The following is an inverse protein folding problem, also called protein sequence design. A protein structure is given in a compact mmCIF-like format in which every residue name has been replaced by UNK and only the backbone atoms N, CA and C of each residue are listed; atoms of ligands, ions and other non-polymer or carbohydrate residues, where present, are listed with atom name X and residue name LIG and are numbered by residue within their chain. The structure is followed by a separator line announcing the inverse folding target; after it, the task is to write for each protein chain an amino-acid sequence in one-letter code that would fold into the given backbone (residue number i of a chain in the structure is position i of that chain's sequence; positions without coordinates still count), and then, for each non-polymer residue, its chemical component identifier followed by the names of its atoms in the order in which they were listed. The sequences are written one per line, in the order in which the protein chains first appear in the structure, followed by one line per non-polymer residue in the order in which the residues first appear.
data_IF_848208796399
#
_entry.id   IF_848208796399
#
_cell.length_a   1.000
_cell.length_b   1.000
_cell.length_c   1.000
_cell.angle_alpha   90.00
_cell.angle_beta   90.00
_cell.angle_gamma   90.00
#
_symmetry.space_group_name_H-M   'P 1'
#
loop_
_entity.id
_entity.type
_entity.pdbx_description
1 polymer ?
#
# COMPACT_ATOMS: atom_id res chain seq x y z
N UNK A 1 0.82 -16.75 9.99
CA UNK A 1 2.14 -17.96 9.44
C UNK A 1 3.12 -16.95 8.75
N UNK A 2 4.28 -17.65 8.72
CA UNK A 2 5.43 -17.05 7.55
C UNK A 2 5.90 -17.51 6.64
N UNK A 3 4.90 -18.82 6.64
CA UNK A 3 5.13 -19.80 5.13
C UNK A 3 3.51 -19.09 4.47
N UNK A 4 2.65 -18.91 4.85
CA UNK A 4 2.02 -18.25 4.23
C UNK A 4 2.00 -17.15 3.71
N UNK A 5 2.83 -15.95 4.65
CA UNK A 5 3.35 -14.51 4.11
C UNK A 5 3.98 -14.88 2.82
N UNK A 6 5.05 -15.44 2.73
CA UNK A 6 5.90 -15.81 1.76
C UNK A 6 5.74 -16.09 0.71
N UNK A 7 4.14 -16.99 0.64
CA UNK A 7 3.37 -17.86 -0.48
C UNK A 7 2.52 -15.93 -1.15
N UNK A 8 2.33 -15.70 -0.11
CA UNK A 8 1.59 -14.31 -1.03
C UNK A 8 2.45 -13.82 -1.69
N UNK A 9 3.83 -13.53 -0.94
CA UNK A 9 5.28 -12.56 -1.70
C UNK A 9 5.96 -12.74 -2.77
N UNK A 10 5.76 -14.13 -2.84
CA UNK A 10 5.89 -14.98 -4.26
C UNK A 10 4.58 -14.52 -5.81
N UNK A 11 3.38 -14.88 -4.71
CA UNK A 11 2.49 -14.26 -5.68
C UNK A 11 2.80 -12.74 -6.16
N UNK A 12 2.51 -12.04 -5.49
CA UNK A 12 2.94 -10.63 -5.79
C UNK A 12 4.40 -10.56 -6.60
N UNK A 13 5.27 -11.32 -6.60
CA UNK A 13 6.61 -11.03 -7.14
C UNK A 13 6.50 -11.56 -9.07
N UNK A 14 5.33 -12.65 -8.73
CA UNK A 14 5.10 -12.94 -10.26
C UNK A 14 4.44 -11.96 -11.03
N UNK A 15 4.01 -11.12 -10.74
CA UNK A 15 3.60 -9.76 -11.21
C UNK A 15 4.08 -9.41 -12.60
N UNK A 16 3.31 -9.22 -13.48
CA UNK A 16 3.60 -8.04 -14.77
C UNK A 16 4.54 -6.91 -14.27
N UNK A 17 5.82 -6.37 -14.85
CA UNK A 17 6.18 -4.90 -15.00
C UNK A 17 6.65 -4.35 -16.25
N UNK A 18 6.85 -3.66 -16.30
CA UNK A 18 7.36 -2.75 -17.64
C UNK A 18 8.38 -2.65 -17.58
N UNK A 19 9.21 -3.17 -18.61
CA UNK A 19 10.85 -4.03 -19.15
C UNK A 19 11.08 -4.79 -18.03
N UNK A 20 10.37 -5.57 -17.01
CA UNK A 20 10.75 -6.58 -16.05
C UNK A 20 11.56 -5.93 -15.10
N UNK A 21 11.20 -4.49 -14.62
CA UNK A 21 11.83 -3.62 -14.12
C UNK A 21 11.60 -4.57 -12.22
N UNK A 22 10.15 -4.78 -11.98
CA UNK A 22 10.15 -5.21 -10.38
C UNK A 22 10.02 -4.17 -9.51
N UNK A 23 9.76 -2.81 -9.97
CA UNK A 23 9.80 -2.05 -8.72
C UNK A 23 9.85 -1.64 -7.32
N UNK A 24 9.14 -2.75 -7.35
CA UNK A 24 7.85 -3.10 -6.09
C UNK A 24 9.07 -3.20 -4.94
N UNK A 25 8.83 -2.85 -3.89
CA UNK A 25 9.32 -3.31 -2.08
C UNK A 25 8.45 -3.42 -1.48
N UNK A 26 8.59 -4.66 -0.40
CA UNK A 26 7.44 -5.08 1.06
C UNK A 26 7.97 -4.66 2.23
N UNK A 27 7.29 -3.91 2.47
CA UNK A 27 7.89 -3.66 4.16
C UNK A 27 6.78 -4.14 5.47
N UNK A 28 6.99 -5.08 6.01
CA UNK A 28 6.26 -6.00 6.90
C UNK A 28 6.22 -5.46 7.93
N UNK A 29 5.15 -4.72 8.66
CA UNK A 29 5.10 -4.53 10.09
C UNK A 29 3.93 -5.10 10.67
N UNK A 30 4.92 -5.83 11.62
CA UNK A 30 4.18 -6.49 12.68
C UNK A 30 4.19 -5.85 14.19
N UNK A 31 5.06 -4.94 14.04
CA UNK A 31 5.15 -3.93 15.57
C UNK A 31 3.51 -3.43 15.58
N UNK A 32 3.37 -3.56 16.91
CA UNK A 32 1.98 -3.07 17.19
C UNK A 32 2.13 -1.25 17.35
N UNK A 33 3.29 -0.74 18.24
CA UNK A 33 3.39 0.79 18.25
C UNK A 33 3.38 1.27 16.87
N UNK A 34 4.47 0.81 15.73
CA UNK A 34 4.54 1.17 15.00
C UNK A 34 2.72 1.30 13.74
N UNK A 35 2.22 0.35 14.06
CA UNK A 35 0.95 0.33 13.62
C UNK A 35 0.00 1.22 14.08
N UNK A 36 -0.22 1.39 15.27
CA UNK A 36 -0.95 2.68 16.09
C UNK A 36 -0.25 3.89 15.06
N UNK A 37 0.92 4.48 14.77
CA UNK A 37 1.56 5.58 14.34
C UNK A 37 1.08 5.64 13.24
N UNK A 38 1.17 4.42 12.34
CA UNK A 38 0.28 4.35 10.61
C UNK A 38 -1.05 4.66 11.05
N UNK A 39 -2.08 4.31 12.11
CA UNK A 39 -3.36 4.56 11.96
C UNK A 39 -3.36 5.93 12.69
N UNK A 40 -2.44 6.72 13.52
CA UNK A 40 -2.52 8.23 13.83
C UNK A 40 -2.55 8.75 12.47
N UNK A 41 -1.54 8.78 11.26
CA UNK A 41 -1.42 9.11 9.89
C UNK A 41 -2.28 9.15 9.12
N UNK A 42 -3.25 7.87 9.37
CA UNK A 42 -4.53 7.83 8.91
C UNK A 42 -5.86 9.11 9.64
N UNK A 43 -5.90 8.50 10.47
CA UNK A 43 -6.33 9.77 11.10
C UNK A 43 -6.40 11.10 10.81
N UNK A 44 -5.43 11.82 10.92
CA UNK A 44 -4.87 13.32 10.75
C UNK A 44 -5.17 13.20 9.36
N UNK A 45 -4.53 12.98 8.60
CA UNK A 45 -5.67 12.72 6.94
C UNK A 45 -7.03 12.65 6.64
N UNK A 46 -7.36 11.63 6.76
CA UNK A 46 -9.29 11.69 7.51
C UNK A 46 -9.49 13.05 7.90
N UNK A 47 -9.21 13.92 9.18
CA UNK A 47 -9.71 14.99 9.65
C UNK A 47 -9.39 15.83 8.54
N UNK A 48 -8.29 16.36 7.88
CA UNK A 48 -8.27 16.92 6.81
C UNK A 48 -8.87 16.72 5.20
N UNK A 49 -9.51 15.61 5.34
CA UNK A 49 -10.30 15.31 3.78
C UNK A 49 -11.98 15.80 4.07
N UNK A 50 -12.13 15.43 5.42
CA UNK A 50 -13.29 16.13 6.07
C UNK A 50 -14.39 17.06 5.71
N UNK A 51 -13.30 18.48 5.35
CA UNK A 51 -14.17 19.46 5.31
C UNK A 51 -14.53 19.60 3.69
N UNK A 52 -13.66 18.97 2.84
CA UNK A 52 -13.96 18.41 1.48
C UNK A 52 -14.92 17.41 0.97
N UNK A 53 -15.74 17.00 2.32
CA UNK A 53 -17.21 16.67 1.87
C UNK A 53 -18.03 17.13 2.30
N UNK A 54 -19.28 17.04 1.36
CA UNK A 54 -20.39 17.79 1.68
C UNK A 54 -21.06 17.44 2.80
N UNK A 55 -21.29 18.49 3.41
CA UNK A 55 -21.85 18.96 4.99
C UNK A 55 -22.92 18.13 5.55
N UNK A 56 -23.58 17.87 4.96
CA UNK A 56 -24.32 16.49 5.23
C UNK A 56 -24.48 15.27 4.71
N UNK A 57 -23.58 14.81 4.52
CA UNK A 57 -22.70 13.63 4.57
C UNK A 57 -21.28 13.35 5.33
N UNK A 58 -20.83 14.41 6.04
CA UNK A 58 -19.95 14.31 7.00
C UNK A 58 -20.28 13.72 8.03
N UNK A 59 -21.12 13.58 8.07
CA UNK A 59 -21.53 12.53 9.69
C UNK A 59 -21.38 11.14 9.31
N UNK A 60 -22.02 10.69 8.23
CA UNK A 60 -21.83 9.26 7.41
C UNK A 60 -20.57 9.36 7.01
N UNK A 61 -19.31 9.78 6.45
CA UNK A 61 -18.47 9.67 6.30
C UNK A 61 -17.27 9.25 7.81
N UNK A 62 -17.56 9.78 8.75
CA UNK A 62 -17.33 9.80 9.85
C UNK A 62 -17.24 8.62 10.38
N UNK A 63 -18.27 8.04 10.18
CA UNK A 63 -18.68 6.43 10.83
C UNK A 63 -18.28 5.71 9.82
N UNK A 64 -17.89 6.02 9.04
CA UNK A 64 -16.98 4.48 8.00
C UNK A 64 -15.83 4.41 8.56
N UNK A 65 -15.81 2.70 8.80
CA UNK A 65 -14.94 1.98 8.86
C UNK A 65 -13.97 1.72 7.96
N UNK A 66 -12.94 3.02 7.08
CA UNK A 66 -12.01 2.87 6.03
C UNK A 66 -10.94 2.33 6.52
N UNK A 67 -10.28 1.87 7.67
CA UNK A 67 -9.30 1.25 7.85
C UNK A 67 -9.16 0.06 8.88
N UNK A 68 -8.33 -0.81 9.14
CA UNK A 68 -8.29 -2.14 9.96
C UNK A 68 -6.69 -2.34 10.15
N UNK A 69 -5.64 -0.93 10.60
CA UNK A 69 -4.32 -0.89 10.74
C UNK A 69 -3.84 -1.61 12.13
N UNK A 70 -4.74 -1.32 12.63
CA UNK A 70 -4.42 -2.06 14.66
C UNK A 70 -5.17 -3.32 14.65
N UNK A 71 -6.37 -3.77 14.00
CA UNK A 71 -7.11 -4.60 13.97
C UNK A 71 -6.64 -5.86 13.18
N UNK A 72 -6.10 -5.70 12.13
CA UNK A 72 -5.48 -6.37 11.01
C UNK A 72 -4.33 -7.19 12.13
N UNK A 73 -3.45 -8.04 12.03
CA UNK A 73 -2.80 -8.91 12.52
C UNK A 73 -0.41 -8.35 11.74
N UNK A 74 -0.85 -7.67 10.35
CA UNK A 74 0.22 -7.89 10.12
C UNK A 74 -0.42 -6.47 8.98
N UNK A 75 0.84 -5.44 8.76
CA UNK A 75 0.32 -4.41 7.36
C UNK A 75 1.57 -4.41 6.76
N UNK A 76 1.45 -4.24 5.31
CA UNK A 76 1.99 -4.32 4.66
C UNK A 76 2.41 -3.10 3.63
N UNK A 77 3.74 -2.13 3.65
CA UNK A 77 3.48 -1.20 2.77
C UNK A 77 4.18 -1.76 1.60
N UNK A 78 3.24 -1.22 0.34
CA UNK A 78 3.98 -1.92 -0.89
C UNK A 78 4.45 -0.21 -1.22
N UNK A 79 5.77 -0.21 -1.82
CA UNK A 79 6.39 0.83 -2.25
C UNK A 79 6.67 0.78 -3.92
N UNK A 80 6.98 1.51 -4.49
CA UNK A 80 7.62 1.27 -5.92
C UNK A 80 8.91 2.47 -6.01
N UNK A 81 9.70 1.46 -6.48
CA UNK A 81 11.02 2.54 -6.28
C UNK A 81 11.39 2.77 -7.49
N UNK A 82 10.98 4.28 -8.27
CA UNK A 82 11.12 5.01 -9.06
C UNK A 82 12.49 5.35 -9.61
N UNK A 83 13.29 5.17 -9.00
CA UNK A 83 14.97 4.90 -9.81
C UNK A 83 15.48 3.56 -10.14
N UNK A 84 14.78 2.31 -9.79
CA UNK A 84 15.02 1.22 -10.09
C UNK A 84 15.60 0.92 -11.81
N UNK A 85 15.00 1.87 -12.66
CA UNK A 85 14.79 1.79 -14.07
C UNK A 85 15.99 2.86 -14.20
N UNK A 86 16.72 3.41 -13.57
CA UNK A 86 18.15 4.64 -13.56
C UNK A 86 18.75 4.13 -15.00
N UNK A 87 18.91 3.21 -15.09
CA UNK A 87 19.94 2.72 -16.42
C UNK A 87 19.17 2.37 -17.54
N UNK A 88 17.51 2.07 -17.76
CA UNK A 88 16.83 1.91 -18.13
C UNK A 88 15.50 2.54 -18.75
N UNK A 89 15.07 3.24 -20.13
CA UNK A 89 14.27 3.76 -20.61
C UNK A 89 12.71 2.91 -20.35
N UNK A 90 13.47 1.40 -20.92
CA UNK A 90 11.96 0.47 -21.39
C UNK A 90 10.96 0.28 -20.84
N UNK A 91 10.17 0.97 -21.32
CA UNK A 91 8.64 0.89 -21.57
C UNK A 91 7.99 2.05 -20.74
N UNK A 92 8.69 2.92 -19.87
CA UNK A 92 8.79 4.46 -19.33
C UNK A 92 8.57 5.87 -19.78
N UNK A 93 9.57 5.92 -20.77
CA UNK A 93 9.88 7.08 -21.27
C UNK A 93 8.76 8.14 -22.00
N UNK A 94 7.81 7.55 -22.63
CA UNK A 94 6.45 8.52 -22.77
C UNK A 94 5.55 8.32 -21.62
N UNK A 95 5.55 7.22 -20.62
CA UNK A 95 4.47 7.28 -19.57
C UNK A 95 5.08 6.95 -18.71
N UNK A 96 5.99 7.77 -17.57
CA UNK A 96 6.56 7.56 -15.89
C UNK A 96 5.99 6.82 -15.37
N UNK A 97 4.66 6.88 -15.38
CA UNK A 97 3.63 6.31 -14.07
C UNK A 97 3.67 4.48 -14.32
N UNK A 98 4.30 3.77 -15.91
CA UNK A 98 4.06 2.35 -15.66
C UNK A 98 5.08 1.56 -14.44
N UNK A 99 5.84 2.15 -14.00
CA UNK A 99 6.00 1.51 -12.26
C UNK A 99 5.36 1.55 -11.42
N UNK A 100 4.53 2.52 -11.11
CA UNK A 100 3.55 2.31 -9.89
C UNK A 100 2.53 1.39 -10.88
N UNK A 101 2.37 1.61 -11.90
CA UNK A 101 1.25 0.19 -11.94
C UNK A 101 1.86 -1.08 -12.13
N UNK A 102 2.90 -1.43 -12.79
CA UNK A 102 3.10 -2.43 -11.99
C UNK A 102 3.43 -2.87 -11.02
N UNK A 103 3.42 -2.15 -10.00
CA UNK A 103 3.74 -1.86 -8.51
C UNK A 103 2.16 -3.07 -7.90
N UNK A 104 0.97 -1.88 -8.84
CA UNK A 104 0.01 -2.00 -8.92
C UNK A 104 -0.43 -3.49 -8.97
N UNK A 105 -0.21 -4.44 -10.15
CA UNK A 105 -0.29 -5.54 -10.69
C UNK A 105 0.48 -6.74 -9.20
N UNK A 106 1.44 -6.01 -8.58
CA UNK A 106 1.95 -6.78 -7.72
C UNK A 106 0.68 -7.05 -6.21
N UNK A 107 0.04 -6.01 -6.22
CA UNK A 107 -0.77 -5.97 -4.85
C UNK A 107 -1.78 -6.49 -5.73
N UNK A 108 -2.61 -6.64 -6.60
CA UNK A 108 -3.55 -7.42 -7.20
C UNK A 108 -3.44 -9.19 -7.12
N UNK A 109 -2.29 -9.70 -7.25
CA UNK A 109 -1.96 -10.81 -7.44
C UNK A 109 -1.94 -10.86 -5.82
N UNK A 110 -1.05 -10.56 -5.02
CA UNK A 110 -1.17 -10.67 -3.93
C UNK A 110 -2.56 -10.52 -2.84
N UNK A 111 -3.41 -9.72 -3.41
CA UNK A 111 -5.01 -9.84 -2.98
C UNK A 111 -5.54 -10.95 -3.13
N UNK A 112 -5.21 -11.76 -4.48
CA UNK A 112 -5.93 -12.83 -5.10
C UNK A 112 -5.72 -14.15 -4.08
N UNK A 113 -4.50 -13.83 -4.61
CA UNK A 113 -3.53 -15.31 -3.19
C UNK A 113 -3.96 -15.52 -1.52
N UNK A 114 -4.04 -14.28 -1.31
CA UNK A 114 -4.57 -13.70 0.41
C UNK A 114 -5.94 -14.67 -0.08
N UNK A 115 -6.94 -14.39 -0.63
CA UNK A 115 -8.20 -14.50 -1.02
C UNK A 115 -8.44 -16.13 -0.96
N UNK A 116 -7.12 -16.79 -1.79
CA UNK A 116 -7.43 -18.22 -1.88
C UNK A 116 -6.82 -19.47 -0.54
N UNK A 117 -5.51 -18.16 0.51
CA UNK A 117 -5.79 -18.99 1.38
C UNK A 117 -6.00 -18.56 2.47
N UNK A 118 -7.65 -17.94 2.21
CA UNK A 118 -8.22 -17.76 3.33
C UNK A 118 -8.15 -16.44 4.56
N UNK A 119 -7.36 -15.40 3.48
CA UNK A 119 -6.85 -14.07 4.33
C UNK A 119 -7.59 -13.16 3.79
N UNK A 120 -7.87 -12.05 4.86
CA UNK A 120 -8.61 -11.01 4.12
C UNK A 120 -7.24 -10.01 3.90
N UNK A 121 -7.50 -9.42 2.79
CA UNK A 121 -6.53 -8.03 2.90
C UNK A 121 -7.71 -6.74 2.66
N UNK A 122 -7.04 -5.35 3.03
CA UNK A 122 -8.11 -4.08 2.68
C UNK A 122 -7.16 -3.29 2.41
N UNK A 123 -7.36 -2.54 1.80
CA UNK A 123 -6.60 -1.52 1.08
C UNK A 123 -6.66 0.34 1.73
N UNK A 124 -5.68 0.91 2.80
CA UNK A 124 -6.11 2.40 2.93
C UNK A 124 -4.96 3.44 2.20
N UNK A 125 -5.73 4.44 1.96
CA UNK A 125 -5.15 5.27 0.94
C UNK A 125 -5.59 6.90 1.30
N UNK A 126 -5.61 6.98 2.74
CA UNK A 126 -5.89 7.96 3.08
C UNK A 126 -5.10 8.42 4.26
N UNK A 127 -3.95 8.85 3.68
CA UNK A 127 -2.44 8.86 4.37
C UNK A 127 -1.77 9.79 3.59
N UNK A 128 -1.03 10.89 3.96
CA UNK A 128 -0.55 11.69 4.15
C UNK A 128 1.16 11.18 3.24
N UNK A 129 1.18 10.95 2.32
CA UNK A 129 2.70 10.25 1.77
C UNK A 129 3.83 10.77 2.57
N UNK A 130 4.17 12.03 2.29
CA UNK A 130 5.43 11.92 3.49
C UNK A 130 5.61 11.72 4.49
N UNK A 131 4.46 11.82 5.14
CA UNK A 131 4.59 11.63 6.41
C UNK A 131 4.65 9.87 6.84
N UNK A 132 4.15 9.36 6.17
CA UNK A 132 4.17 7.84 5.83
C UNK A 132 5.76 7.07 5.73
N UNK A 133 6.13 7.91 4.11
CA UNK A 133 7.40 8.35 4.39
C UNK A 133 8.48 8.41 4.65
N UNK A 134 8.24 9.28 6.15
CA UNK A 134 9.43 9.24 7.50
C UNK A 134 9.03 8.55 8.50
N UNK A 135 7.85 8.33 8.46
CA UNK A 135 7.98 7.19 9.67
C UNK A 135 8.77 6.10 9.05
N UNK A 136 8.47 5.75 8.17
CA UNK A 136 8.69 4.36 7.58
C UNK A 136 10.38 4.40 6.89
N UNK A 137 10.91 5.41 7.64
CA UNK A 137 12.04 5.49 6.89
C UNK A 137 12.83 5.23 5.55
N UNK A 138 11.52 5.78 4.68
CA UNK A 138 11.47 5.40 3.32
C UNK A 138 11.87 6.30 2.30
N UNK A 139 13.14 6.59 1.08
CA UNK A 139 13.72 7.45 0.57
C UNK A 139 12.75 8.32 -0.07
#
# INVERSE_FOLDING_TARGET
DDCVLARLLTAAHHAPSVGYMQPWNFIVIRDAERRRQVRDLFLAAREQELPAIEAERQALYRKLKLEGICESALNLCITCDRRRSKDSPLGRWHNPEMDLYSTVCAVQNFWLAARAEGVGVGWVSIIETEALKQLLSIP
#
